data_IF_515324425984
#
_entry.id   IF_515324425984
#
_cell.length_a   1.000
_cell.length_b   1.000
_cell.length_c   1.000
_cell.angle_alpha   90.00
_cell.angle_beta   90.00
_cell.angle_gamma   90.00
#
_symmetry.space_group_name_H-M   'P 1'
#
loop_
_entity.id
_entity.type
_entity.pdbx_description
1 polymer ?
#
# COMPACT_ATOMS: atom_id res chain seq x y z
N UNK A 1 -5.10 26.57 15.52
CA UNK A 1 -5.87 27.25 15.20
C UNK A 1 -6.86 27.65 14.22
N UNK A 2 -8.42 27.74 14.15
CA UNK A 2 -9.37 27.20 13.53
C UNK A 2 -9.69 28.50 12.92
N UNK A 3 -9.10 29.08 11.90
CA UNK A 3 -9.85 30.32 10.92
C UNK A 3 -11.25 30.02 10.57
N UNK A 4 -11.80 31.04 10.87
CA UNK A 4 -13.61 31.50 10.70
C UNK A 4 -13.40 31.82 9.18
N UNK A 5 -15.08 31.65 8.46
CA UNK A 5 -15.57 32.11 7.53
C UNK A 5 -15.47 33.80 7.49
N UNK A 6 -16.42 33.75 8.47
CA UNK A 6 -16.16 35.57 9.27
C UNK A 6 -15.07 36.05 9.25
N UNK A 7 -14.06 35.89 9.05
CA UNK A 7 -12.69 36.23 9.45
C UNK A 7 -12.29 36.99 8.04
N UNK A 8 -12.65 36.45 7.04
CA UNK A 8 -12.51 37.20 5.57
C UNK A 8 -13.46 37.84 4.78
N UNK A 9 -14.05 37.49 5.32
CA UNK A 9 -15.60 38.92 4.85
C UNK A 9 -15.05 40.35 5.58
N UNK A 10 -14.23 40.13 6.69
CA UNK A 10 -13.98 40.91 7.47
C UNK A 10 -12.53 41.37 7.14
N UNK A 11 -11.99 40.64 6.45
CA UNK A 11 -10.53 40.74 5.74
C UNK A 11 -10.32 41.84 4.79
N UNK A 12 -11.41 41.36 3.70
CA UNK A 12 -11.86 41.96 2.82
C UNK A 12 -12.56 43.48 2.83
N UNK A 13 -13.11 43.39 3.71
CA UNK A 13 -13.64 45.06 4.20
C UNK A 13 -12.70 45.83 5.46
N UNK A 14 -11.16 45.33 5.56
CA UNK A 14 -10.67 46.16 6.24
C UNK A 14 -9.70 47.20 5.84
N UNK A 15 -9.23 48.36 6.02
CA UNK A 15 -8.71 48.97 5.40
C UNK A 15 -7.19 48.48 5.88
N UNK A 16 -6.52 48.32 4.68
CA UNK A 16 -5.12 47.65 4.80
C UNK A 16 -4.37 49.05 4.00
N UNK A 17 -3.51 49.95 4.45
CA UNK A 17 -2.54 50.67 4.20
C UNK A 17 -0.91 49.71 3.54
N UNK A 18 -0.54 50.81 2.45
CA UNK A 18 0.38 50.04 1.77
C UNK A 18 1.66 49.90 2.25
N UNK A 19 1.51 50.84 3.83
CA UNK A 19 2.63 50.97 5.10
C UNK A 19 2.45 49.53 5.53
N UNK A 20 1.35 48.52 5.72
CA UNK A 20 1.25 47.46 6.13
C UNK A 20 1.49 46.06 5.43
N UNK A 21 1.27 46.62 4.06
CA UNK A 21 1.31 45.41 2.86
C UNK A 21 3.11 45.71 2.75
N UNK A 22 4.01 46.79 2.96
CA UNK A 22 5.60 46.69 2.76
C UNK A 22 5.75 46.23 4.25
N UNK A 23 5.42 46.34 5.42
CA UNK A 23 5.95 45.44 6.41
C UNK A 23 5.74 43.72 6.53
N UNK A 24 4.20 43.79 6.12
CA UNK A 24 4.16 42.18 5.71
C UNK A 24 5.22 41.59 4.60
N UNK A 25 5.63 41.87 3.82
CA UNK A 25 6.81 41.92 2.40
C UNK A 25 8.20 41.57 2.98
N UNK A 26 8.46 42.56 4.44
CA UNK A 26 9.34 42.29 5.17
C UNK A 26 10.00 41.14 5.83
N UNK A 27 8.48 40.74 6.44
CA UNK A 27 8.64 39.51 7.25
C UNK A 27 8.43 37.98 6.46
N UNK A 28 8.70 37.91 5.35
CA UNK A 28 9.05 36.94 4.02
C UNK A 28 10.33 35.93 4.35
N UNK A 29 10.95 36.74 5.70
CA UNK A 29 12.45 35.85 5.80
C UNK A 29 12.60 35.04 7.48
N UNK A 30 11.64 34.79 7.99
CA UNK A 30 11.49 34.54 9.45
C UNK A 30 11.09 32.83 9.67
N UNK A 31 12.37 32.21 10.18
CA UNK A 31 11.85 30.67 10.38
C UNK A 31 10.71 30.33 10.89
N UNK A 32 9.81 30.46 11.48
CA UNK A 32 8.88 30.14 12.55
C UNK A 32 7.46 30.83 12.40
N UNK A 33 6.19 30.48 11.99
CA UNK A 33 5.03 31.38 12.16
C UNK A 33 4.99 32.23 12.93
N UNK A 34 5.12 31.85 14.85
CA UNK A 34 4.90 32.30 15.65
C UNK A 34 5.80 33.45 15.74
N UNK A 35 7.20 33.36 15.40
CA UNK A 35 8.15 34.80 14.93
C UNK A 35 7.38 35.71 14.21
N UNK A 36 6.89 35.07 13.01
CA UNK A 36 6.36 35.66 12.14
C UNK A 36 5.15 36.57 12.59
N UNK A 37 4.15 35.53 13.65
CA UNK A 37 3.14 36.68 14.08
C UNK A 37 3.20 37.81 15.18
N UNK A 38 4.58 37.39 16.05
CA UNK A 38 5.26 38.03 17.32
C UNK A 38 5.36 39.44 16.57
N UNK A 39 6.13 39.38 15.88
CA UNK A 39 7.25 40.30 14.81
C UNK A 39 5.94 41.36 14.48
N UNK A 40 5.06 40.88 13.57
CA UNK A 40 3.87 41.40 13.12
C UNK A 40 3.11 42.24 13.76
N UNK A 41 2.82 41.58 15.69
CA UNK A 41 1.89 41.68 16.41
C UNK A 41 2.55 42.71 17.42
N UNK A 42 4.08 43.06 17.10
CA UNK A 42 4.73 44.26 17.64
C UNK A 42 4.77 45.45 17.10
N UNK A 43 4.56 45.32 16.05
CA UNK A 43 4.71 46.79 14.76
C UNK A 43 3.30 46.83 13.99
N UNK A 44 2.30 46.49 14.77
CA UNK A 44 0.96 46.16 13.92
C UNK A 44 -0.42 45.95 15.08
N UNK A 45 0.15 46.61 16.56
CA UNK A 45 -0.68 45.84 17.69
C UNK A 45 -1.96 45.91 17.88
N UNK A 46 -2.80 47.10 16.83
CA UNK A 46 -4.10 47.09 16.79
C UNK A 46 -4.69 46.17 15.57
N UNK A 47 -4.09 45.83 14.93
CA UNK A 47 -4.15 45.07 14.12
C UNK A 47 -4.84 43.44 13.98
N UNK A 48 -5.38 42.66 13.54
CA UNK A 48 -5.87 41.16 13.39
C UNK A 48 -4.81 40.81 12.74
N UNK A 49 -3.49 39.82 13.03
CA UNK A 49 -2.43 39.76 11.97
C UNK A 49 -2.74 38.96 10.83
N UNK A 50 -3.44 37.99 11.42
CA UNK A 50 -4.34 36.81 11.12
C UNK A 50 -5.22 37.05 9.07
N UNK A 51 -6.26 38.07 9.29
CA UNK A 51 -6.49 39.02 8.73
C UNK A 51 -5.62 39.69 7.63
N UNK A 52 -4.52 40.33 8.15
CA UNK A 52 -3.56 40.87 7.08
C UNK A 52 -2.31 39.90 6.25
N UNK A 53 -2.73 38.92 7.08
CA UNK A 53 -1.76 37.66 6.13
C UNK A 53 -2.44 37.24 4.96
N UNK A 54 -3.95 36.24 5.40
CA UNK A 54 -5.05 36.33 4.32
C UNK A 54 -5.24 36.84 2.83
N UNK A 55 -4.99 38.85 3.65
CA UNK A 55 -5.17 39.86 2.42
C UNK A 55 -3.93 39.84 1.60
N UNK A 56 -3.15 39.80 2.34
CA UNK A 56 -1.82 39.78 1.25
C UNK A 56 -1.22 38.87 0.32
N UNK A 57 -1.93 37.35 0.87
CA UNK A 57 -2.16 36.37 0.09
C UNK A 57 -2.72 36.39 -0.78
N UNK A 58 -3.82 36.65 -0.73
CA UNK A 58 -5.15 37.10 -1.79
C UNK A 58 -4.69 38.10 -2.93
N UNK A 59 -4.15 39.19 -2.23
CA UNK A 59 -3.70 40.22 -2.83
C UNK A 59 -2.16 39.83 -4.07
N UNK A 60 -1.47 39.27 -3.36
CA UNK A 60 -0.27 39.19 -4.11
C UNK A 60 -0.38 38.23 -4.95
N UNK A 61 -1.89 36.97 -5.24
CA UNK A 61 -2.04 35.57 -6.07
C UNK A 61 -2.52 36.29 -6.84
N UNK A 62 -3.50 37.53 -7.02
CA UNK A 62 -4.46 38.37 -7.79
C UNK A 62 -3.58 39.21 -8.95
N UNK A 63 -2.25 39.64 -8.92
CA UNK A 63 -1.54 40.22 -9.68
C UNK A 63 0.14 39.40 -10.07
N UNK A 64 0.70 39.81 -10.96
CA UNK A 64 2.23 39.36 -11.66
C UNK A 64 2.96 39.44 -10.26
N UNK A 65 3.61 38.37 -9.73
CA UNK A 65 4.59 38.24 -8.82
C UNK A 65 5.72 37.52 -9.07
N UNK A 66 6.55 37.80 -7.97
CA UNK A 66 8.18 36.83 -8.32
C UNK A 66 8.51 35.64 -7.39
N UNK A 67 8.58 34.55 -8.35
CA UNK A 67 8.85 33.15 -7.58
C UNK A 67 8.98 33.26 -5.98
N UNK A 68 10.24 33.81 -5.51
CA UNK A 68 10.30 34.09 -4.41
C UNK A 68 9.03 34.32 -3.47
N UNK A 69 8.07 35.25 -3.98
CA UNK A 69 6.99 36.00 -3.02
C UNK A 69 5.86 34.41 -3.34
N UNK A 70 5.99 33.68 -4.29
CA UNK A 70 5.12 32.78 -4.44
C UNK A 70 5.62 31.51 -3.45
N UNK A 71 6.61 31.26 -3.04
CA UNK A 71 7.09 30.56 -2.33
C UNK A 71 7.10 30.95 -0.62
N UNK A 72 7.46 32.53 -0.65
CA UNK A 72 6.65 32.62 0.71
C UNK A 72 5.45 32.88 1.33
N UNK A 73 4.76 32.53 0.13
CA UNK A 73 3.47 32.22 0.27
C UNK A 73 2.71 31.43 1.10
N UNK A 74 3.38 30.21 0.02
CA UNK A 74 3.14 28.51 0.32
C UNK A 74 3.63 28.03 1.49
N UNK A 75 5.09 28.62 1.64
CA UNK A 75 5.15 28.53 3.16
C UNK A 75 4.61 29.10 4.51
N UNK A 76 4.10 30.14 4.59
CA UNK A 76 2.71 30.67 5.08
C UNK A 76 1.68 30.08 5.19
N UNK A 77 1.14 29.68 4.36
CA UNK A 77 0.36 28.42 3.84
C UNK A 77 0.23 27.05 4.68
N UNK A 78 1.64 26.63 4.83
CA UNK A 78 2.46 25.76 5.29
C UNK A 78 1.95 25.70 6.72
N UNK A 79 2.52 26.88 7.36
CA UNK A 79 1.99 27.05 8.94
C UNK A 79 0.80 27.37 9.65
N UNK A 80 -0.05 28.02 8.33
CA UNK A 80 -1.40 28.16 8.91
C UNK A 80 -2.59 26.64 8.62
N UNK A 81 -1.95 25.90 9.36
CA UNK A 81 -3.25 24.50 9.06
C UNK A 81 -3.75 23.92 7.91
N UNK A 82 -3.21 23.20 7.07
CA UNK A 82 -3.99 22.76 5.70
C UNK A 82 -4.89 23.67 5.43
N UNK A 83 -5.54 23.02 6.08
CA UNK A 83 -7.11 22.71 6.01
C UNK A 83 -8.33 24.09 5.49
N UNK A 84 -7.34 25.33 6.57
CA UNK A 84 -8.23 26.55 6.80
C UNK A 84 -8.08 27.40 5.54
N UNK A 85 -6.67 27.66 5.35
CA UNK A 85 -6.76 28.78 4.24
C UNK A 85 -7.54 28.44 2.94
N UNK A 86 -7.19 27.18 2.51
CA UNK A 86 -7.20 26.24 1.47
C UNK A 86 -8.87 26.18 1.04
N UNK A 87 -9.63 26.05 2.08
CA UNK A 87 -11.06 26.29 1.88
C UNK A 87 -11.68 27.91 1.94
N UNK A 88 -10.64 28.81 2.26
CA UNK A 88 -10.90 29.93 2.20
C UNK A 88 -10.59 30.19 0.51
N UNK A 89 -9.79 29.89 0.26
CA UNK A 89 -9.11 30.08 -1.36
C UNK A 89 -10.76 30.00 -1.96
N UNK A 90 -10.78 28.14 -2.07
CA UNK A 90 -12.07 28.21 -2.36
C UNK A 90 -13.61 28.78 -2.30
N UNK A 91 -13.68 28.98 -1.01
CA UNK A 91 -15.07 29.70 -0.45
C UNK A 91 -15.21 31.80 -1.18
N UNK A 92 -14.41 32.09 -1.65
CA UNK A 92 -14.33 33.35 -2.45
C UNK A 92 -13.40 33.20 -3.84
N UNK A 93 -13.79 32.41 -4.65
CA UNK A 93 -13.87 32.17 -5.95
C UNK A 93 -12.33 33.07 -6.06
N UNK A 94 -11.36 32.95 -5.69
CA UNK A 94 -10.13 33.66 -6.24
C UNK A 94 -9.63 33.28 -7.44
N UNK A 95 -9.70 34.44 -8.08
CA UNK A 95 -9.07 34.35 -9.62
C UNK A 95 -7.57 34.22 -9.09
N UNK A 96 -6.47 33.02 -9.68
CA UNK A 96 -4.94 33.21 -9.00
C UNK A 96 -4.65 34.22 -10.89
N UNK A 97 -3.93 34.79 -11.10
CA UNK A 97 -3.48 35.11 -12.08
C UNK A 97 -2.45 34.50 -12.88
N UNK A 98 -2.60 34.17 -13.82
CA UNK A 98 -1.93 33.02 -14.89
C UNK A 98 -0.55 32.50 -14.88
N UNK A 99 0.19 33.99 -14.25
CA UNK A 99 1.54 34.06 -14.41
C UNK A 99 2.35 33.08 -13.02
N UNK A 100 1.38 33.30 -12.06
CA UNK A 100 1.22 32.74 -10.50
C UNK A 100 1.55 31.32 -10.97
N UNK A 101 0.19 31.20 -11.68
CA UNK A 101 -0.52 29.42 -11.66
C UNK A 101 0.92 29.14 -12.22
N UNK A 102 1.91 29.45 -13.15
CA UNK A 102 3.01 28.60 -14.14
C UNK A 102 4.02 28.92 -12.98
N UNK A 103 4.07 29.99 -11.97
CA UNK A 103 5.66 29.62 -11.16
C UNK A 103 5.05 28.53 -10.49
N UNK A 104 4.20 28.56 -9.93
CA UNK A 104 3.51 27.09 -8.88
C UNK A 104 3.63 25.97 -9.67
N UNK A 105 3.14 26.03 -10.99
CA UNK A 105 3.68 24.58 -11.67
C UNK A 105 5.20 24.34 -12.01
N UNK A 106 6.29 25.43 -12.00
CA UNK A 106 7.48 25.16 -11.97
C UNK A 106 8.02 24.86 -10.44
N UNK A 107 7.30 25.59 -9.84
CA UNK A 107 7.96 25.05 -8.17
C UNK A 107 7.34 23.57 -7.91
N UNK A 108 6.75 23.02 -8.50
CA UNK A 108 5.64 21.88 -8.39
C UNK A 108 6.68 20.76 -8.96
N UNK A 109 7.20 20.88 -10.88
CA UNK A 109 7.79 20.57 -11.25
C UNK A 109 9.49 20.14 -11.08
N UNK A 110 9.81 21.38 -10.43
CA UNK A 110 11.32 21.32 -10.09
C UNK A 110 11.55 20.98 -8.71
N UNK A 111 10.57 20.41 -8.10
CA UNK A 111 10.82 19.98 -7.11
C UNK A 111 12.05 19.03 -6.48
N UNK A 112 13.20 19.02 -6.02
CA UNK A 112 13.65 17.94 -5.58
C UNK A 112 13.96 17.47 -4.37
N UNK A 113 14.60 16.16 -4.03
CA UNK A 113 14.60 15.88 -2.28
C UNK A 113 16.00 16.74 -1.59
N UNK A 114 15.41 17.25 -0.78
CA UNK A 114 16.83 18.10 -0.24
C UNK A 114 18.08 16.58 0.70
N UNK A 115 18.95 16.69 -0.20
CA UNK A 115 19.78 15.90 -0.28
C UNK A 115 21.03 15.65 1.29
N UNK A 116 20.17 17.22 2.21
CA UNK A 116 21.53 17.32 3.22
C UNK A 116 20.80 16.14 4.65
N UNK A 117 19.74 15.61 3.99
CA UNK A 117 19.12 14.99 4.70
C UNK A 117 19.92 13.14 4.36
N UNK A 118 19.81 12.54 6.24
CA UNK A 118 20.45 11.09 6.39
C UNK A 118 21.55 10.89 5.92
N UNK A 119 22.36 10.07 6.37
CA UNK A 119 23.49 9.30 5.36
C UNK A 119 22.82 8.42 4.39
N UNK A 120 21.85 7.87 5.17
CA UNK A 120 20.88 6.31 4.84
C UNK A 120 20.07 6.73 3.43
N UNK A 121 19.11 7.64 3.29
CA UNK A 121 19.02 8.89 2.12
C UNK A 121 19.74 8.40 0.67
N UNK A 122 21.14 9.20 1.48
CA UNK A 122 21.70 9.76 0.07
C UNK A 122 22.42 8.11 -0.44
N UNK A 123 22.33 7.41 0.71
CA UNK A 123 23.54 6.09 -0.39
C UNK A 123 22.49 5.36 -0.90
N UNK A 124 20.60 5.21 -0.33
CA UNK A 124 19.93 4.84 -1.09
C UNK A 124 19.22 5.27 -2.67
N UNK A 125 19.94 6.62 -2.96
CA UNK A 125 19.62 7.45 -4.00
C UNK A 125 21.13 7.44 -4.86
N UNK A 126 22.16 6.97 -4.64
CA UNK A 126 23.01 6.59 -5.18
C UNK A 126 23.15 6.48 -6.21
N UNK A 127 22.57 4.83 -6.90
CA UNK A 127 21.55 4.18 -7.69
C UNK A 127 20.43 4.61 -8.72
N UNK A 128 19.69 4.91 -7.61
CA UNK A 128 17.96 5.04 -8.02
C UNK A 128 17.85 5.39 -9.32
N UNK A 129 19.15 6.97 -9.98
CA UNK A 129 18.16 7.00 -11.33
C UNK A 129 19.12 5.61 -12.27
N UNK A 130 19.30 4.62 -12.13
CA UNK A 130 19.93 3.81 -12.71
C UNK A 130 18.73 2.75 -12.84
N UNK A 131 18.20 2.14 -11.35
CA UNK A 131 17.14 1.45 -11.60
C UNK A 131 15.79 2.05 -12.10
N UNK A 132 15.68 3.72 -12.13
CA UNK A 132 14.15 3.89 -12.90
C UNK A 132 14.84 4.09 -14.30
N UNK A 133 15.63 4.41 -14.73
CA UNK A 133 15.53 3.76 -16.32
C UNK A 133 15.89 2.57 -16.94
N UNK A 134 15.85 1.68 -16.06
CA UNK A 134 15.66 0.22 -16.01
C UNK A 134 14.22 -0.45 -16.15
N UNK A 135 13.63 0.24 -15.44
CA UNK A 135 12.31 0.15 -14.80
C UNK A 135 12.32 -1.18 -13.92
N UNK A 136 13.25 -1.22 -13.04
CA UNK A 136 13.48 -2.67 -11.87
C UNK A 136 12.86 -1.57 -10.45
N UNK A 137 11.81 -2.08 -10.44
CA UNK A 137 10.46 -1.25 -9.59
C UNK A 137 11.02 -1.86 -8.45
N UNK A 138 11.39 -3.30 -8.35
CA UNK A 138 11.74 -4.01 -6.87
C UNK A 138 13.09 -3.49 -6.54
N UNK A 139 14.07 -2.71 -7.25
CA UNK A 139 15.04 -1.97 -6.73
C UNK A 139 15.08 -0.83 -6.39
N UNK A 140 13.66 0.00 -6.74
CA UNK A 140 13.61 0.89 -6.47
C UNK A 140 13.05 0.79 -4.99
N UNK A 141 12.01 0.56 -5.10
CA UNK A 141 11.38 0.05 -3.91
C UNK A 141 12.41 -0.57 -3.20
N UNK A 142 13.10 -1.66 -2.71
CA UNK A 142 13.92 -2.00 -2.30
C UNK A 142 15.10 -1.32 -0.94
N UNK A 143 15.50 -0.10 -2.15
CA UNK A 143 16.23 0.64 -1.94
C UNK A 143 15.66 1.87 -0.99
N UNK A 144 14.12 2.51 -1.53
CA UNK A 144 13.82 3.33 -0.76
C UNK A 144 12.74 3.32 0.83
N UNK A 145 11.85 2.50 0.61
CA UNK A 145 10.91 1.74 1.33
C UNK A 145 11.41 1.63 3.17
N UNK A 146 12.72 1.67 3.33
CA UNK A 146 12.90 1.61 4.17
C UNK A 146 13.19 3.29 5.21
N UNK A 147 13.49 3.86 4.01
CA UNK A 147 13.42 5.50 4.09
C UNK A 147 12.14 6.54 3.75
N UNK A 148 10.84 5.73 3.53
CA UNK A 148 9.85 6.54 3.47
C UNK A 148 9.43 7.61 4.24
N UNK A 149 9.27 7.49 5.49
CA UNK A 149 9.24 8.62 6.19
C UNK A 149 10.36 9.85 6.54
N UNK A 150 11.35 9.61 6.05
CA UNK A 150 12.62 10.68 5.45
C UNK A 150 12.22 11.04 4.20
N UNK A 151 11.37 10.45 3.42
CA UNK A 151 11.21 10.93 2.09
C UNK A 151 9.59 11.95 1.99
N UNK A 152 9.27 11.56 3.13
CA UNK A 152 7.86 12.80 3.67
C UNK A 152 8.55 13.92 3.83
N UNK A 153 9.53 13.88 4.47
CA UNK A 153 9.94 14.85 5.13
C UNK A 153 11.34 15.79 4.62
N UNK A 154 11.70 14.93 3.78
CA UNK A 154 12.87 15.66 2.37
C UNK A 154 12.50 16.52 1.26
N UNK A 155 11.02 16.21 1.38
CA UNK A 155 10.20 17.21 0.39
C UNK A 155 10.03 18.57 0.81
N UNK A 156 10.70 19.75 0.05
CA UNK A 156 10.05 21.37 0.60
C UNK A 156 8.62 21.26 0.56
N UNK A 157 8.06 21.98 1.93
CA UNK A 157 6.54 22.34 2.45
C UNK A 157 6.43 22.86 0.95
N UNK A 158 7.13 24.38 0.26
CA UNK A 158 6.84 25.23 -0.70
C UNK A 158 6.09 23.91 -2.10
N UNK A 159 6.75 22.63 -2.32
CA UNK A 159 6.44 21.77 -3.49
C UNK A 159 5.46 21.12 -3.06
N UNK A 160 4.92 20.62 -1.69
CA UNK A 160 3.54 20.05 -1.03
C UNK A 160 2.66 21.10 -1.06
N UNK A 161 2.70 22.24 -0.81
CA UNK A 161 1.70 23.28 -0.77
C UNK A 161 1.27 23.73 -2.58
N UNK A 162 2.42 23.60 -3.28
CA UNK A 162 2.11 24.16 -4.71
C UNK A 162 1.43 23.19 -5.43
N UNK A 163 1.63 21.64 -5.06
CA UNK A 163 0.79 20.49 -5.74
C UNK A 163 -0.58 20.80 -4.83
N UNK A 164 -1.06 20.78 -3.65
CA UNK A 164 -2.27 21.37 -3.08
C UNK A 164 -2.85 22.43 -3.78
N UNK A 165 -2.45 23.52 -3.81
CA UNK A 165 -2.95 24.55 -4.84
C UNK A 165 -3.64 24.13 -5.73
N UNK A 166 -2.53 23.58 -7.07
CA UNK A 166 -2.86 22.53 -7.94
C UNK A 166 -3.84 21.95 -7.74
N UNK A 167 -4.21 21.51 -6.83
CA UNK A 167 -5.26 20.14 -6.74
C UNK A 167 -6.76 21.81 -6.82
N UNK A 168 -7.28 22.71 -6.41
CA UNK A 168 -8.13 23.09 -6.52
C UNK A 168 -8.37 23.92 -7.52
N UNK A 169 -7.21 24.59 -8.41
CA UNK A 169 -7.28 25.41 -9.19
C UNK A 169 -7.32 24.16 -10.86
N UNK A 170 -7.00 23.28 -10.96
CA UNK A 170 -6.76 22.67 -12.08
C UNK A 170 -7.93 21.36 -11.95
N UNK A 171 -8.69 21.00 -13.70
CA UNK A 171 -9.50 19.62 -13.38
C UNK A 171 -8.11 18.37 -13.29
N UNK A 172 -8.78 17.39 -13.14
CA UNK A 172 -8.09 15.74 -12.87
C UNK A 172 -7.14 16.21 -14.05
N UNK A 173 -7.70 15.67 -15.40
CA UNK A 173 -6.90 15.86 -16.35
C UNK A 173 -5.41 16.79 -16.82
N UNK A 174 -5.38 18.36 -16.70
CA UNK A 174 -4.42 18.71 -16.16
C UNK A 174 -3.41 18.47 -15.07
N UNK A 175 -4.25 17.82 -14.07
CA UNK A 175 -3.16 17.61 -12.70
C UNK A 175 -2.16 16.09 -12.97
N UNK A 176 -3.10 15.63 -13.72
CA UNK A 176 -2.76 13.98 -13.86
C UNK A 176 -1.20 14.38 -15.17
N UNK A 177 -1.56 15.25 -15.92
CA UNK A 177 -0.38 15.79 -17.27
C UNK A 177 1.00 16.24 -16.22
N UNK A 178 0.29 17.50 -15.25
CA UNK A 178 1.55 17.71 -14.69
C UNK A 178 1.99 16.70 -13.64
N UNK A 179 1.63 16.00 -12.66
CA UNK A 179 2.29 14.69 -12.12
C UNK A 179 2.80 13.71 -13.12
N UNK A 180 2.25 12.78 -14.29
CA UNK A 180 3.12 12.48 -15.24
C UNK A 180 4.58 12.94 -15.95
N UNK A 181 4.80 13.98 -15.84
CA UNK A 181 6.01 14.95 -16.47
C UNK A 181 6.97 14.83 -15.20
N UNK A 182 6.67 14.50 -13.90
CA UNK A 182 7.64 14.74 -12.50
C UNK A 182 8.35 13.11 -12.77
N UNK A 183 8.93 12.88 -13.16
CA UNK A 183 10.07 11.65 -13.31
C UNK A 183 10.78 10.41 -12.24
N UNK A 184 11.45 12.06 -11.36
CA UNK A 184 12.12 11.94 -10.44
C UNK A 184 10.90 11.09 -8.98
N UNK A 185 10.90 9.60 -9.10
CA UNK A 185 10.21 8.74 -8.00
C UNK A 185 10.48 9.17 -6.78
N UNK A 186 11.35 9.42 -6.25
CA UNK A 186 11.95 9.68 -4.92
C UNK A 186 10.79 10.92 -4.51
N UNK A 187 10.86 11.86 -5.48
CA UNK A 187 10.15 13.33 -4.97
C UNK A 187 8.70 13.41 -5.19
N UNK A 188 8.12 12.53 -6.35
CA UNK A 188 6.85 12.38 -6.51
C UNK A 188 6.58 11.54 -5.35
N UNK A 189 7.35 10.33 -4.93
CA UNK A 189 6.48 9.10 -4.02
C UNK A 189 6.49 10.21 -2.44
N UNK A 190 7.59 11.07 -1.92
CA UNK A 190 7.61 12.24 -0.98
C UNK A 190 6.59 12.92 -1.09
N UNK A 191 6.21 13.39 -2.08
CA UNK A 191 4.83 14.22 -2.53
C UNK A 191 3.25 13.88 -1.70
N UNK A 192 3.43 12.27 -2.72
CA UNK A 192 2.31 11.57 -2.72
C UNK A 192 1.77 11.04 -0.80
N UNK A 193 3.36 10.79 -0.21
CA UNK A 193 2.80 10.21 1.45
C UNK A 193 2.51 12.02 2.32
N UNK A 194 2.65 12.78 1.20
CA UNK A 194 2.03 14.31 2.30
C UNK A 194 0.20 14.65 2.04
N UNK A 195 0.05 13.73 1.02
CA UNK A 195 -1.35 14.03 0.44
C UNK A 195 -2.55 12.98 0.66
N UNK A 196 -3.44 13.58 1.41
CA UNK A 196 -4.78 12.42 2.09
C UNK A 196 -4.79 11.42 1.13
N UNK A 197 -5.10 10.51 1.68
CA UNK A 197 -5.30 8.94 0.71
C UNK A 197 -5.96 9.22 -0.43
N UNK A 198 -7.82 9.54 0.06
CA UNK A 198 -8.90 9.51 -0.63
C UNK A 198 -8.79 10.53 -2.00
N UNK A 199 -7.84 11.54 -1.09
CA UNK A 199 -7.49 12.64 -2.80
C UNK A 199 -7.02 12.22 -3.71
N UNK A 200 -5.52 11.67 -3.02
CA UNK A 200 -4.68 10.92 -4.07
C UNK A 200 -5.11 9.90 -4.81
N UNK A 201 -6.28 9.19 -4.59
CA UNK A 201 -6.61 8.08 -5.38
C UNK A 201 -7.70 8.54 -6.53
N UNK A 202 -8.46 9.46 -5.86
CA UNK A 202 -9.45 10.08 -6.93
C UNK A 202 -8.49 10.80 -8.21
N UNK A 203 -6.96 11.25 -7.80
CA UNK A 203 -6.26 11.90 -9.01
C UNK A 203 -5.66 11.06 -9.51
N UNK A 204 -5.34 9.39 -9.18
CA UNK A 204 -4.71 8.26 -9.83
C UNK A 204 -5.23 7.11 -10.20
N UNK A 205 -6.39 7.36 -9.76
CA UNK A 205 -6.52 5.63 -10.22
C UNK A 205 -7.31 5.66 -11.68
N UNK A 206 -6.98 6.12 -12.44
CA UNK A 206 -7.45 5.94 -13.83
C UNK A 206 -5.98 6.16 -14.38
N UNK A 207 -4.70 6.56 -13.93
CA UNK A 207 -3.27 6.27 -14.45
C UNK A 207 -3.27 5.10 -15.56
N UNK A 208 -2.79 5.54 -16.69
CA UNK A 208 -1.93 4.16 -16.64
C UNK A 208 -0.40 4.73 -17.25
N UNK A 209 -0.33 5.86 -16.25
CA UNK A 209 1.29 5.61 -16.09
C UNK A 209 2.33 4.82 -14.86
N UNK A 210 2.74 3.93 -15.19
CA UNK A 210 3.75 3.14 -14.37
C UNK A 210 4.45 4.31 -13.02
N UNK A 211 4.71 4.90 -13.67
CA UNK A 211 5.47 5.49 -12.49
C UNK A 211 4.57 6.85 -11.44
N UNK A 212 3.53 7.09 -11.94
CA UNK A 212 2.43 7.39 -11.00
C UNK A 212 1.62 6.12 -10.19
N UNK A 213 1.42 5.09 -10.69
CA UNK A 213 0.89 4.21 -10.04
C UNK A 213 1.72 3.48 -9.26
N UNK A 214 3.09 2.98 -9.47
CA UNK A 214 3.85 2.26 -8.66
C UNK A 214 4.41 3.27 -7.53
N UNK A 215 4.32 4.83 -7.47
CA UNK A 215 4.37 5.89 -6.49
C UNK A 215 3.09 6.26 -5.61
N UNK A 216 1.82 6.06 -5.85
CA UNK A 216 0.67 6.00 -5.75
C UNK A 216 0.51 4.84 -4.68
N UNK A 217 0.83 3.49 -5.03
CA UNK A 217 0.63 2.44 -4.01
C UNK A 217 1.83 2.40 -2.95
N UNK A 218 3.14 2.49 -3.57
CA UNK A 218 4.40 2.88 -2.21
C UNK A 218 4.10 4.21 -1.42
N UNK A 219 3.56 4.65 -1.58
CA UNK A 219 2.76 6.16 -0.66
C UNK A 219 1.55 5.68 -0.02
N UNK A 220 0.74 4.76 -0.53
CA UNK A 220 -0.45 4.41 -0.15
C UNK A 220 0.05 3.40 1.06
N UNK A 221 0.81 2.56 0.82
CA UNK A 221 0.96 1.29 1.82
C UNK A 221 2.77 0.79 1.81
N UNK A 222 2.92 1.82 3.14
CA UNK A 222 4.32 1.76 3.46
C UNK A 222 4.91 0.70 4.46
N UNK A 223 6.12 0.51 4.42
CA UNK A 223 6.55 -1.10 4.82
C UNK A 223 6.28 -0.61 6.51
N UNK A 224 5.84 -0.12 7.19
CA UNK A 224 6.12 0.05 7.97
C UNK A 224 4.49 -0.03 8.78
N UNK A 225 3.99 -1.02 9.40
CA UNK A 225 2.66 -1.38 9.72
C UNK A 225 1.71 -0.50 10.53
N UNK A 226 2.64 0.05 11.81
CA UNK A 226 1.83 1.16 12.50
C UNK A 226 1.12 2.61 11.72
N UNK A 227 1.85 2.44 10.15
CA UNK A 227 0.95 4.02 9.76
C UNK A 227 -0.11 3.75 8.97
N UNK A 228 -0.17 2.19 8.48
CA UNK A 228 -1.65 1.53 7.52
C UNK A 228 -2.77 2.08 8.05
N UNK A 229 -3.19 2.77 7.47
CA UNK A 229 -4.95 3.15 7.68
C UNK A 229 -5.86 2.09 7.19
N UNK A 230 -7.01 1.36 7.59
CA UNK A 230 -7.43 0.98 7.12
C UNK A 230 -8.19 2.04 6.09
N UNK A 231 -8.20 1.10 4.94
CA UNK A 231 -9.07 1.76 3.45
C UNK A 231 -10.45 1.97 3.85
N UNK A 232 -10.93 2.45 3.07
CA UNK A 232 -12.35 3.16 3.47
C UNK A 232 -12.74 2.02 2.07
N UNK A 233 -13.98 2.06 1.87
CA UNK A 233 -14.74 0.88 0.74
C UNK A 233 -14.73 1.59 -0.80
N UNK A 234 -14.59 2.70 -0.84
CA UNK A 234 -14.69 3.76 -1.86
C UNK A 234 -12.96 4.26 -2.34
N UNK A 235 -12.25 4.04 -1.13
CA UNK A 235 -10.23 3.74 -1.64
C UNK A 235 -9.86 2.06 -1.94
N UNK A 236 -10.82 1.40 -1.72
CA UNK A 236 -10.12 -0.02 -1.56
C UNK A 236 -11.18 -0.10 -3.24
N UNK A 237 -12.00 0.59 -3.77
CA UNK A 237 -12.33 0.49 -4.98
C UNK A 237 -11.62 1.17 -6.12
N UNK A 238 -11.17 2.14 -5.77
CA UNK A 238 -9.96 2.85 -6.28
C UNK A 238 -9.17 1.96 -6.62
N UNK A 239 -8.28 1.39 -5.48
CA UNK A 239 -7.19 1.06 -5.72
C UNK A 239 -7.36 -0.65 -6.71
N UNK A 240 -8.39 -1.21 -6.27
CA UNK A 240 -8.57 -2.22 -7.02
C UNK A 240 -9.12 -1.92 -8.39
N UNK A 241 -8.66 -0.76 -8.84
CA UNK A 241 -9.52 -0.41 -10.26
C UNK A 241 -7.58 0.05 -10.77
N UNK A 242 -7.11 0.40 -9.95
CA UNK A 242 -5.45 0.69 -10.45
C UNK A 242 -4.72 -0.46 -10.51
N UNK A 243 -5.19 -1.67 -10.12
CA UNK A 243 -4.46 -2.91 -9.87
C UNK A 243 -4.82 -3.37 -10.93
N UNK A 244 -6.32 -3.53 -11.27
CA UNK A 244 -7.06 -4.16 -12.54
C UNK A 244 -6.53 -3.50 -14.02
N UNK A 245 -5.49 -1.90 -13.81
CA UNK A 245 -5.09 -1.26 -14.79
C UNK A 245 -3.72 -2.11 -15.12
N UNK A 246 -2.86 -2.27 -13.80
CA UNK A 246 -1.90 -3.08 -14.30
C UNK A 246 -1.75 -4.12 -14.58
N UNK A 247 -3.13 -4.91 -14.48
CA UNK A 247 -3.44 -6.61 -15.01
C UNK A 247 -3.17 -6.08 -16.72
N UNK A 248 -3.63 -5.07 -16.99
CA UNK A 248 -3.51 -4.94 -18.89
C UNK A 248 -2.06 -5.19 -19.32
N UNK A 249 -0.93 -5.45 -18.47
CA UNK A 249 -0.12 -5.18 -18.42
C UNK A 249 0.67 -6.37 -17.46
N UNK A 250 0.88 -7.30 -17.81
CA UNK A 250 0.64 -8.42 -17.05
C UNK A 250 2.61 -8.12 -16.37
N UNK A 251 3.51 -7.58 -17.01
CA UNK A 251 5.06 -7.84 -16.46
C UNK A 251 4.92 -6.56 -15.28
N UNK A 252 4.55 -5.27 -15.85
CA UNK A 252 4.51 -4.96 -15.07
C UNK A 252 3.59 -4.85 -13.25
N UNK A 253 2.01 -5.50 -13.68
CA UNK A 253 1.29 -6.19 -12.29
C UNK A 253 2.51 -7.45 -11.75
N UNK A 254 3.13 -8.00 -12.35
CA UNK A 254 3.90 -9.21 -11.64
C UNK A 254 5.26 -8.56 -10.82
N UNK A 255 5.18 -7.17 -11.43
CA UNK A 255 6.77 -6.45 -10.48
C UNK A 255 6.09 -5.65 -8.98
N UNK A 256 4.77 -5.25 -9.43
CA UNK A 256 4.13 -5.06 -8.26
C UNK A 256 3.80 -6.08 -7.05
N UNK A 257 2.95 -7.24 -7.85
CA UNK A 257 2.99 -8.10 -6.91
C UNK A 257 3.88 -8.62 -5.69
N UNK A 258 5.05 -8.90 -6.90
CA UNK A 258 6.25 -8.88 -5.87
C UNK A 258 6.81 -8.38 -5.22
N UNK A 259 6.41 -7.02 -5.12
CA UNK A 259 6.81 -5.95 -4.14
C UNK A 259 5.36 -6.00 -2.77
N UNK A 260 4.27 -6.33 -3.33
CA UNK A 260 3.79 -5.82 -2.36
C UNK A 260 2.79 -7.51 -1.60
N UNK A 261 3.00 -8.37 -2.26
CA UNK A 261 2.43 -9.67 -2.11
C UNK A 261 3.23 -10.87 -1.94
N UNK A 262 4.39 -10.67 -2.53
CA UNK A 262 5.80 -11.84 -1.84
C UNK A 262 5.27 -12.10 -0.19
N UNK A 263 5.25 -10.89 0.49
CA UNK A 263 4.56 -11.79 1.79
C UNK A 263 3.67 -10.54 2.62
N UNK A 264 2.20 -11.31 2.45
CA UNK A 264 0.88 -10.41 2.29
C UNK A 264 0.90 -9.59 3.44
N UNK A 265 1.06 -10.37 4.71
CA UNK A 265 1.58 -9.25 5.78
C UNK A 265 2.08 -8.24 6.21
N UNK A 266 2.71 -8.08 5.66
CA UNK A 266 3.57 -6.68 4.91
C UNK A 266 2.12 -5.44 4.74
N UNK A 267 1.75 -5.71 3.95
CA UNK A 267 0.20 -5.15 3.49
C UNK A 267 -0.78 -5.26 3.82
N UNK A 268 -0.88 -5.78 5.04
CA UNK A 268 -2.88 -6.13 5.47
C UNK A 268 -3.93 -5.83 4.39
N UNK A 269 -3.87 -4.13 4.45
CA UNK A 269 -4.90 -3.66 3.74
C UNK A 269 -4.85 -3.36 2.47
N UNK A 270 -4.06 -4.04 1.43
CA UNK A 270 -3.61 -3.92 0.06
C UNK A 270 -5.14 -5.00 -0.13
N UNK A 271 -4.50 -6.30 0.91
CA UNK A 271 -5.53 -7.40 0.63
C UNK A 271 -7.08 -7.21 -0.06
N UNK A 272 -8.00 -6.72 0.33
CA UNK A 272 -9.07 -6.73 0.35
C UNK A 272 -9.52 -6.25 -1.07
N UNK A 273 -8.69 -5.27 -1.87
CA UNK A 273 -8.62 -4.16 -2.91
C UNK A 273 -7.89 -5.51 -4.12
N UNK A 274 -6.63 -6.16 -3.81
CA UNK A 274 -6.52 -7.43 -4.76
C UNK A 274 -7.81 -8.19 -4.70
N UNK A 275 -8.29 -8.55 -3.51
CA UNK A 275 -9.42 -9.76 -4.52
C UNK A 275 -10.34 -8.89 -5.05
N UNK A 276 -10.45 -7.68 -5.20
CA UNK A 276 -11.48 -7.09 -5.96
C UNK A 276 -11.03 -7.22 -7.68
N UNK A 277 -9.87 -6.93 -7.27
CA UNK A 277 -8.84 -6.28 -9.01
C UNK A 277 -8.98 -7.41 -9.86
N UNK A 278 -8.71 -9.20 -9.15
CA UNK A 278 -8.71 -10.25 -9.16
C UNK A 278 -10.11 -10.54 -10.00
N UNK A 279 -10.98 -10.15 -9.18
CA UNK A 279 -12.29 -10.78 -9.85
C UNK A 279 -12.72 -9.75 -11.06
N UNK A 280 -12.41 -7.99 -10.97
CA UNK A 280 -12.69 -7.21 -11.86
C UNK A 280 -11.91 -7.38 -12.95
N UNK A 281 -10.52 -8.15 -13.17
CA UNK A 281 -9.66 -8.21 -14.34
C UNK A 281 -10.51 -9.62 -14.99
N UNK A 282 -11.25 -10.20 -14.41
CA UNK A 282 -11.81 -11.46 -14.88
C UNK A 282 -11.25 -12.50 -15.63
N UNK A 283 -9.80 -12.91 -15.42
CA UNK A 283 -8.53 -12.87 -16.53
C UNK A 283 -7.99 -14.71 -15.15
N UNK A 284 -8.07 -15.87 -15.96
CA UNK A 284 -6.93 -16.32 -15.54
C UNK A 284 -5.62 -16.23 -15.23
N UNK A 285 -4.76 -15.54 -16.61
CA UNK A 285 -3.73 -15.26 -16.60
C UNK A 285 -3.31 -14.39 -15.08
N UNK A 286 -3.91 -13.89 -14.13
CA UNK A 286 -3.54 -12.94 -13.43
C UNK A 286 -3.94 -13.94 -12.07
N UNK A 287 -4.86 -14.51 -11.95
CA UNK A 287 -4.83 -15.57 -11.35
C UNK A 287 -3.38 -16.49 -10.84
N UNK A 288 -2.85 -16.85 -12.09
CA UNK A 288 -1.27 -17.56 -11.97
C UNK A 288 -0.62 -16.74 -11.81
N UNK A 289 -0.10 -15.22 -12.12
CA UNK A 289 0.71 -14.17 -11.63
C UNK A 289 0.47 -14.14 -10.06
N UNK A 290 -0.68 -13.86 -9.34
CA UNK A 290 -0.81 -14.09 -8.64
C UNK A 290 -0.67 -14.97 -7.22
N UNK A 291 -1.01 -15.88 -7.50
CA UNK A 291 -0.43 -17.20 -6.95
C UNK A 291 0.87 -17.65 -6.92
N UNK A 292 1.65 -17.54 -8.26
CA UNK A 292 2.96 -17.54 -7.76
C UNK A 292 3.88 -16.03 -7.50
N UNK A 293 3.40 -15.46 -7.64
CA UNK A 293 3.85 -14.31 -6.48
C UNK A 293 3.90 -14.40 -5.06
N UNK A 294 3.07 -15.54 -4.18
CA UNK A 294 3.47 -15.97 -2.82
C UNK A 294 4.21 -16.32 -3.03
N UNK A 295 5.64 -16.08 -1.68
CA UNK A 295 6.50 -16.76 -0.94
C UNK A 295 6.06 -18.04 -0.32
N UNK A 296 6.08 -19.18 -0.37
CA UNK A 296 5.96 -20.10 0.28
C UNK A 296 6.64 -21.08 1.37
N UNK A 297 6.46 -20.73 2.48
CA UNK A 297 7.12 -21.21 3.43
C UNK A 297 6.05 -22.08 4.78
N UNK A 298 6.72 -22.93 5.65
CA UNK A 298 6.21 -23.29 6.39
C UNK A 298 5.58 -22.21 7.09
N UNK A 299 4.30 -22.55 8.01
CA UNK A 299 3.76 -21.54 8.70
C UNK A 299 3.30 -22.23 9.94
N UNK A 300 2.72 -21.32 11.18
CA UNK A 300 2.26 -21.86 12.51
C UNK A 300 0.54 -21.58 12.07
N UNK A 301 -0.33 -21.98 12.55
CA UNK A 301 -1.63 -22.10 12.14
C UNK A 301 -2.04 -20.51 12.43
N UNK A 302 -1.34 -19.51 13.09
CA UNK A 302 -1.90 -18.33 13.05
C UNK A 302 -1.19 -17.25 12.82
N UNK A 303 -0.50 -17.54 11.76
CA UNK A 303 0.21 -16.58 10.87
C UNK A 303 -0.84 -15.67 10.10
N UNK A 304 -0.16 -14.46 10.21
CA UNK A 304 -0.92 -13.52 9.45
C UNK A 304 -0.59 -12.80 8.31
N UNK A 305 0.22 -13.72 7.53
CA UNK A 305 0.03 -13.80 5.85
C UNK A 305 -1.46 -15.15 5.82
N UNK A 306 -1.40 -16.03 6.17
CA UNK A 306 -2.69 -16.40 6.13
C UNK A 306 -3.79 -16.20 6.20
N UNK A 307 -4.12 -14.98 7.27
CA UNK A 307 -5.26 -14.53 7.45
C UNK A 307 -5.27 -13.53 6.16
N UNK A 308 -4.27 -12.48 6.29
CA UNK A 308 -4.42 -11.33 4.85
C UNK A 308 -4.48 -12.46 3.69
N UNK A 309 -4.20 -13.60 3.36
CA UNK A 309 -4.52 -14.18 1.71
C UNK A 309 -6.28 -14.09 1.65
N UNK A 310 -6.79 -15.09 3.29
CA UNK A 310 -8.21 -15.29 3.47
C UNK A 310 -8.90 -13.84 3.21
N UNK A 311 -8.53 -12.83 3.43
CA UNK A 311 -9.10 -11.23 3.16
C UNK A 311 -9.42 -11.16 1.77
N UNK A 312 -8.08 -11.32 0.96
CA UNK A 312 -8.26 -11.71 -0.27
C UNK A 312 -9.16 -12.57 -1.25
N UNK A 313 -9.02 -13.96 -0.91
CA UNK A 313 -9.89 -14.71 -1.38
C UNK A 313 -11.30 -14.45 -1.21
N UNK A 314 -11.79 -14.00 0.00
CA UNK A 314 -13.23 -14.10 0.36
C UNK A 314 -13.80 -12.45 -0.24
N UNK A 315 -13.01 -12.16 -0.68
CA UNK A 315 -13.64 -10.67 -1.36
C UNK A 315 -13.54 -10.99 -2.93
N UNK A 316 -12.71 -11.44 -2.92
CA UNK A 316 -12.58 -12.62 -4.80
C UNK A 316 -13.67 -13.14 -5.03
N UNK A 317 -14.02 -13.70 -4.17
CA UNK A 317 -15.02 -15.08 -4.25
C UNK A 317 -16.35 -14.46 -4.05
N UNK A 318 -16.76 -13.55 -3.40
CA UNK A 318 -17.97 -12.48 -3.25
C UNK A 318 -18.25 -12.15 -5.00
N UNK A 319 -17.01 -11.72 -5.57
CA UNK A 319 -17.05 -10.96 -6.48
C UNK A 319 -16.69 -11.90 -8.00
N UNK A 320 -15.85 -12.64 -8.54
CA UNK A 320 -15.72 -13.50 -9.17
C UNK A 320 -17.06 -14.03 -9.81
N UNK A 321 -16.24 -14.91 -11.00
CA UNK A 321 -17.64 -15.93 -11.50
C UNK A 321 -17.11 -17.06 -11.47
N UNK A 322 -18.09 -18.02 -11.04
CA UNK A 322 -17.74 -19.76 -10.67
C UNK A 322 -16.71 -20.47 -11.57
N UNK A 323 -16.80 -20.07 -12.98
CA UNK A 323 -15.25 -20.85 -13.33
C UNK A 323 -14.27 -20.10 -12.98
N UNK A 324 -14.01 -18.72 -12.88
CA UNK A 324 -13.02 -18.47 -12.34
C UNK A 324 -13.11 -18.64 -10.79
N UNK A 325 -13.44 -18.70 -9.79
CA UNK A 325 -13.55 -19.56 -8.48
C UNK A 325 -12.61 -21.01 -8.59
N UNK A 326 -13.26 -21.70 -9.65
CA UNK A 326 -12.73 -23.10 -9.97
C UNK A 326 -11.46 -22.73 -10.43
N UNK A 327 -11.26 -21.95 -10.91
CA UNK A 327 -9.72 -21.85 -11.70
C UNK A 327 -8.60 -21.16 -10.44
N UNK A 328 -9.35 -20.25 -10.15
CA UNK A 328 -8.07 -20.04 -8.99
C UNK A 328 -8.38 -21.37 -7.19
N UNK A 329 -8.53 -22.15 -7.15
CA UNK A 329 -9.05 -23.23 -6.46
C UNK A 329 -7.95 -24.43 -6.97
N UNK A 330 -8.27 -24.30 -8.24
CA UNK A 330 -7.38 -25.83 -8.68
C UNK A 330 -5.82 -25.39 -8.81
N UNK A 331 -5.44 -23.68 -9.37
CA UNK A 331 -4.58 -23.32 -9.53
C UNK A 331 -3.28 -23.18 -8.12
N UNK A 332 -4.08 -23.29 -7.32
CA UNK A 332 -4.27 -22.66 -5.29
C UNK A 332 -3.28 -24.00 -4.93
N UNK A 333 -4.42 -25.19 -5.30
CA UNK A 333 -3.73 -26.62 -5.11
C UNK A 333 -2.96 -27.40 -5.86
N UNK A 334 -2.73 -27.00 -7.57
CA UNK A 334 -1.63 -27.43 -7.92
C UNK A 334 -0.39 -26.66 -7.51
N UNK A 335 -0.18 -25.64 -6.94
CA UNK A 335 0.99 -24.96 -6.22
C UNK A 335 1.49 -25.63 -5.15
N UNK A 336 0.44 -25.71 -4.10
CA UNK A 336 0.51 -26.26 -2.76
C UNK A 336 1.04 -27.61 -2.91
N UNK A 337 0.69 -28.48 -3.79
CA UNK A 337 0.71 -29.51 -3.83
C UNK A 337 2.00 -30.21 -4.65
N UNK A 338 2.75 -29.40 -5.44
CA UNK A 338 3.80 -29.31 -5.78
C UNK A 338 4.68 -29.09 -4.91
N UNK A 339 4.78 -28.13 -4.02
CA UNK A 339 5.64 -27.06 -3.30
C UNK A 339 6.12 -28.43 -1.93
N UNK A 340 5.02 -28.92 -1.80
CA UNK A 340 5.48 -30.36 -0.50
C UNK A 340 6.39 -29.54 0.77
N UNK A 341 6.26 -28.51 0.78
CA UNK A 341 6.41 -28.05 2.30
C UNK A 341 8.40 -27.95 2.29
N UNK A 342 8.76 -27.78 0.93
CA UNK A 342 10.24 -27.10 0.68
C UNK A 342 11.09 -28.45 1.51
N UNK A 343 10.49 -29.50 1.65
CA UNK A 343 11.17 -30.72 2.27
C UNK A 343 12.27 -31.31 1.07
N UNK A 344 12.36 -30.66 -0.26
CA UNK A 344 13.23 -31.46 -1.18
C UNK A 344 14.38 -30.43 -1.24
N UNK A 345 14.44 -29.32 -0.69
CA UNK A 345 15.07 -28.07 -1.15
C UNK A 345 15.89 -27.38 0.17
N UNK A 346 15.17 -27.28 1.52
CA UNK A 346 16.07 -26.49 2.44
C UNK A 346 15.44 -26.97 3.72
N UNK A 347 14.51 -28.03 3.74
CA UNK A 347 13.87 -28.41 4.92
C UNK A 347 13.94 -29.48 5.36
N UNK A 348 13.84 -30.27 7.13
CA UNK A 348 13.47 -30.93 7.49
C UNK A 348 12.44 -30.22 8.40
N UNK A 349 10.99 -31.44 8.37
CA UNK A 349 9.82 -30.96 8.87
C UNK A 349 9.68 -31.30 10.42
N UNK A 350 9.26 -30.70 11.35
CA UNK A 350 9.36 -31.13 12.75
C UNK A 350 8.22 -30.97 13.61
N UNK A 351 7.64 -30.51 12.65
CA UNK A 351 6.25 -30.10 13.41
C UNK A 351 4.97 -30.05 12.14
N UNK A 352 3.46 -29.81 13.18
CA UNK A 352 2.90 -29.56 11.85
C UNK A 352 2.63 -28.46 11.41
N UNK A 353 2.44 -28.12 9.75
CA UNK A 353 2.55 -26.40 9.41
C UNK A 353 2.17 -26.44 8.49
N UNK A 354 1.44 -25.20 8.04
CA UNK A 354 0.35 -24.72 7.19
C UNK A 354 1.10 -23.93 5.89
N UNK A 355 0.22 -23.28 5.43
CA UNK A 355 0.20 -22.90 3.94
C UNK A 355 -0.42 -21.78 3.73
N UNK A 356 0.04 -20.67 3.22
CA UNK A 356 -0.88 -19.36 2.45
C UNK A 356 -2.08 -19.70 1.79
N UNK A 357 -1.78 -21.00 1.03
CA UNK A 357 -3.27 -21.26 0.42
C UNK A 357 -4.10 -22.45 0.84
N UNK A 358 -3.92 -22.12 2.18
CA UNK A 358 -4.59 -23.41 2.87
C UNK A 358 -6.03 -23.24 2.42
N UNK A 359 -6.57 -21.83 2.64
CA UNK A 359 -7.98 -21.21 2.03
C UNK A 359 -8.75 -21.95 1.03
N UNK A 360 -7.99 -21.49 -0.11
CA UNK A 360 -8.10 -22.35 -1.54
C UNK A 360 -8.10 -23.80 -1.74
N UNK A 361 -7.17 -24.20 -0.71
CA UNK A 361 -6.95 -25.56 -0.76
C UNK A 361 -8.21 -26.16 0.12
N UNK A 362 -8.79 -25.85 0.87
CA UNK A 362 -9.65 -26.27 1.46
C UNK A 362 -11.01 -26.19 0.49
N UNK A 363 -11.20 -25.26 -0.43
CA UNK A 363 -12.50 -24.63 -1.38
C UNK A 363 -12.18 -25.57 -2.74
N UNK A 364 -10.93 -26.11 -3.08
CA UNK A 364 -10.60 -26.84 -4.19
C UNK A 364 -11.20 -28.16 -3.59
N UNK A 365 -11.13 -28.93 -2.48
CA UNK A 365 -11.55 -29.96 -2.04
C UNK A 365 -13.11 -29.93 -2.21
N UNK A 366 -13.66 -29.07 -1.68
CA UNK A 366 -14.91 -28.86 -1.40
C UNK A 366 -15.63 -28.91 -2.84
N UNK A 367 -15.05 -28.06 -3.54
CA UNK A 367 -16.06 -27.85 -5.30
C UNK A 367 -15.59 -29.39 -5.89
N UNK A 368 -14.88 -29.84 -5.23
CA UNK A 368 -14.15 -30.92 -6.62
C UNK A 368 -14.54 -32.54 -6.21
N UNK A 369 -14.81 -32.63 -4.84
CA UNK A 369 -14.89 -34.08 -4.38
C UNK A 369 -16.05 -34.01 -3.54
N UNK A 370 -16.77 -35.34 -3.59
CA UNK A 370 -17.99 -35.38 -2.57
C UNK A 370 -17.81 -35.55 -1.22
N UNK A 371 -18.03 -35.60 -0.16
CA UNK A 371 -17.85 -36.42 1.40
C UNK A 371 -17.35 -37.56 1.48
N UNK A 372 -17.75 -38.60 0.46
CA UNK A 372 -17.43 -39.69 0.58
C UNK A 372 -15.86 -39.75 0.10
N UNK A 373 -15.80 -38.80 -1.21
CA UNK A 373 -14.42 -39.37 -1.40
C UNK A 373 -13.55 -38.61 -0.82
N UNK A 374 -13.76 -37.58 -0.06
CA UNK A 374 -13.13 -37.03 1.15
C UNK A 374 -12.84 -38.12 2.07
N UNK A 375 -13.96 -38.70 2.55
CA UNK A 375 -13.74 -39.63 3.94
C UNK A 375 -12.61 -40.36 3.31
N UNK A 376 -12.50 -40.73 2.14
CA UNK A 376 -11.67 -42.00 1.42
C UNK A 376 -10.06 -41.81 1.88
N UNK A 377 -10.09 -40.46 1.24
CA UNK A 377 -8.68 -39.67 1.16
C UNK A 377 -7.89 -39.53 2.32
N UNK A 378 -9.00 -39.54 3.50
CA UNK A 378 -8.71 -38.81 4.46
C UNK A 378 -8.42 -40.87 5.20
N UNK A 379 -8.73 -41.61 4.81
CA UNK A 379 -8.81 -43.07 5.46
C UNK A 379 -7.05 -43.64 4.99
N UNK A 380 -7.05 -43.32 3.55
CA UNK A 380 -6.14 -43.42 2.71
C UNK A 380 -4.59 -42.95 3.36
N UNK A 381 -4.82 -41.94 3.82
CA UNK A 381 -3.77 -40.70 3.99
C UNK A 381 -3.29 -41.39 5.97
N UNK A 382 -4.15 -41.72 5.87
CA UNK A 382 -4.30 -42.67 7.99
C UNK A 382 -3.44 -43.52 7.35
N UNK A 383 -3.66 -44.88 6.73
CA UNK A 383 -3.14 -45.68 6.17
C UNK A 383 -1.45 -45.46 6.01
N UNK A 384 -1.14 -44.72 5.01
CA UNK A 384 -0.06 -44.05 4.43
C UNK A 384 0.61 -43.55 5.94
N UNK A 385 0.56 -43.01 6.26
CA UNK A 385 0.94 -42.76 7.36
C UNK A 385 1.26 -43.54 8.95
N UNK A 386 0.41 -44.41 8.71
CA UNK A 386 0.52 -45.75 9.18
C UNK A 386 1.53 -46.82 8.98
N UNK A 387 2.25 -46.73 7.74
CA UNK A 387 2.60 -47.64 6.82
C UNK A 387 4.26 -46.97 6.60
N UNK A 388 4.41 -45.84 7.18
CA UNK A 388 5.82 -44.77 7.12
C UNK A 388 6.83 -45.89 8.26
N UNK A 389 6.47 -46.44 8.55
CA UNK A 389 7.42 -46.79 9.74
C UNK A 389 8.35 -48.34 8.53
N UNK A 390 7.12 -48.68 8.39
CA UNK A 390 7.68 -50.05 6.94
C UNK A 390 8.91 -49.78 5.63
N UNK A 391 8.50 -48.26 5.65
CA UNK A 391 9.31 -47.59 4.34
C UNK A 391 10.92 -47.42 5.10
N UNK A 392 12.04 -47.65 4.13
CA UNK A 392 13.11 -47.28 4.21
C UNK A 392 13.42 -45.83 4.26
N UNK A 393 14.23 -45.49 5.27
CA UNK A 393 14.29 -44.05 5.43
C UNK A 393 16.10 -44.26 5.36
N UNK A 394 16.89 -42.68 4.87
CA UNK A 394 18.15 -42.62 4.74
C UNK A 394 18.36 -42.06 6.20
N UNK A 395 17.81 -41.18 6.89
CA UNK A 395 17.98 -41.13 8.52
C UNK A 395 16.51 -40.97 9.16
N UNK A 396 16.96 -40.48 10.56
CA UNK A 396 15.61 -40.46 11.30
C UNK A 396 14.60 -39.06 11.00
N UNK A 397 15.65 -38.45 10.56
CA UNK A 397 14.92 -36.73 9.94
C UNK A 397 14.14 -36.95 9.22
N UNK A 398 14.53 -37.39 8.13
CA UNK A 398 13.96 -37.89 6.70
C UNK A 398 12.69 -38.24 7.25
N UNK A 399 12.52 -39.61 8.24
CA UNK A 399 11.31 -40.21 8.52
C UNK A 399 10.41 -39.24 9.56
N UNK A 400 11.04 -37.95 10.25
CA UNK A 400 9.87 -37.22 10.61
C UNK A 400 9.63 -36.07 9.47
N UNK A 401 10.57 -35.97 8.70
CA UNK A 401 10.02 -35.17 8.16
C UNK A 401 8.82 -35.28 7.29
N UNK A 402 8.72 -36.64 6.73
CA UNK A 402 7.86 -37.60 6.06
C UNK A 402 6.62 -37.81 6.69
N UNK A 403 6.56 -37.99 7.93
CA UNK A 403 6.06 -37.94 9.07
C UNK A 403 4.72 -36.64 8.82
N UNK A 404 5.23 -35.50 9.17
CA UNK A 404 4.83 -34.33 9.44
C UNK A 404 4.61 -33.70 8.12
N UNK A 405 5.16 -34.17 7.74
CA UNK A 405 4.34 -33.85 5.86
C UNK A 405 2.87 -34.50 5.39
N UNK A 406 2.91 -35.72 5.77
CA UNK A 406 1.63 -36.24 5.93
C UNK A 406 1.04 -35.28 6.85
N UNK A 407 0.78 -35.20 8.10
CA UNK A 407 0.38 -35.15 8.85
C UNK A 407 -0.52 -33.48 8.69
N UNK A 408 0.43 -32.61 7.60
CA UNK A 408 0.69 -31.54 7.36
C UNK A 408 -0.52 -31.24 6.05
N UNK A 409 -0.21 -32.45 5.44
CA UNK A 409 -1.16 -32.05 4.15
C UNK A 409 -2.12 -32.74 4.59
N UNK A 410 -2.69 -33.33 5.73
CA UNK A 410 -3.47 -34.14 6.34
C UNK A 410 -4.86 -32.96 6.44
N UNK A 411 -4.18 -31.96 7.26
CA UNK A 411 -4.50 -31.20 7.94
C UNK A 411 -6.13 -30.11 6.91
N UNK A 412 -6.07 -29.70 5.74
CA UNK A 412 -6.69 -29.52 4.86
C UNK A 412 -8.33 -30.04 4.88
N UNK A 413 -8.05 -31.36 4.76
CA UNK A 413 -8.99 -32.32 4.57
C UNK A 413 -9.86 -32.88 5.33
N UNK A 414 -8.90 -32.55 6.87
CA UNK A 414 -9.70 -33.20 7.95
C UNK A 414 -10.67 -31.89 8.64
N UNK A 415 -10.10 -30.54 8.02
CA UNK A 415 -10.72 -29.31 8.41
C UNK A 415 -12.03 -29.32 7.96
N UNK A 416 -11.85 -29.60 6.03
CA UNK A 416 -13.51 -29.86 5.49
C UNK A 416 -14.24 -30.67 6.17
N UNK A 417 -13.75 -31.92 6.23
CA UNK A 417 -14.44 -32.69 7.20
C UNK A 417 -15.42 -32.39 8.53
N UNK A 418 -14.80 -31.13 9.05
CA UNK A 418 -15.38 -31.01 10.48
C UNK A 418 -16.16 -29.79 10.03
N UNK A 419 -15.85 -29.31 8.95
CA UNK A 419 -16.94 -28.25 8.07
C UNK A 419 -17.92 -28.31 8.18
N UNK A 420 -17.96 -29.96 7.15
CA UNK A 420 -18.95 -30.32 6.67
C UNK A 420 -20.21 -30.87 7.84
N UNK A 421 -19.72 -31.43 9.18
CA UNK A 421 -19.74 -32.05 10.45
C UNK A 421 -20.59 -30.57 10.87
N UNK A 422 -20.32 -29.35 10.44
CA UNK A 422 -21.09 -27.71 11.40
C UNK A 422 -20.24 -27.51 12.55
N UNK A 423 -18.74 -27.95 12.68
CA UNK A 423 -17.90 -27.48 13.72
C UNK A 423 -17.40 -26.96 13.66
N UNK A 424 -17.15 -26.05 12.23
CA UNK A 424 -16.14 -25.27 12.02
C UNK A 424 -16.99 -23.89 11.14
N UNK A 425 -16.65 -22.79 11.00
CA UNK A 425 -17.46 -21.85 10.45
C UNK A 425 -16.16 -21.25 9.23
N UNK A 426 -14.84 -21.21 9.36
CA UNK A 426 -14.77 -20.54 8.44
C UNK A 426 -13.71 -21.56 7.35
N UNK A 427 -13.17 -21.29 6.32
CA UNK A 427 -12.60 -22.32 5.38
C UNK A 427 -11.12 -22.17 5.74
N UNK A 428 -10.69 -20.87 6.44
CA UNK A 428 -9.19 -21.36 6.81
C UNK A 428 -9.20 -21.51 8.59
N UNK A 429 -8.29 -23.02 8.97
CA UNK A 429 -7.89 -23.06 10.17
C UNK A 429 -7.55 -22.68 10.92
N UNK A 430 -7.67 -21.98 12.03
CA UNK A 430 -6.65 -20.79 12.35
C UNK A 430 -6.76 -21.19 14.17
N UNK A 431 -5.68 -21.30 14.60
CA UNK A 431 -5.21 -21.22 16.31
C UNK A 431 -5.88 -22.61 16.39
N UNK A 432 -5.41 -23.46 15.99
CA UNK A 432 -6.02 -25.12 15.97
C UNK A 432 -4.81 -26.43 14.91
N UNK A 433 -4.55 -27.28 15.79
CA UNK A 433 -4.11 -28.65 14.86
C UNK A 433 -5.07 -29.74 15.17
N UNK A 434 -5.69 -30.29 14.12
CA UNK A 434 -5.89 -31.36 14.14
C UNK A 434 -5.65 -32.54 14.81
N UNK A 435 -5.18 -33.03 15.81
CA UNK A 435 -4.42 -33.92 16.55
C UNK A 435 -4.93 -35.36 15.66
N UNK A 436 -4.30 -36.83 15.71
CA UNK A 436 -5.28 -37.81 14.98
C UNK A 436 -4.88 -38.77 15.86
N UNK A 437 -5.86 -38.95 17.35
CA UNK A 437 -5.90 -39.82 18.31
C UNK A 437 -5.83 -41.56 17.88
N UNK A 438 -5.52 -41.57 16.56
CA UNK A 438 -5.20 -43.40 16.47
C UNK A 438 -3.83 -43.28 15.36
N UNK A 439 -3.44 -42.20 15.12
CA UNK A 439 -1.89 -42.46 15.12
C UNK A 439 -0.84 -42.38 16.31
N UNK A 440 0.09 -43.55 16.71
CA UNK A 440 0.85 -44.16 17.43
C UNK A 440 2.21 -43.56 16.75
N UNK A 441 3.07 -43.00 16.93
CA UNK A 441 4.36 -42.90 16.78
C UNK A 441 5.19 -44.02 17.63
N UNK A 442 5.10 -44.85 16.24
CA UNK A 442 5.92 -45.88 17.41
C UNK A 442 7.56 -45.93 16.98
N UNK A 443 8.45 -46.63 17.52
CA UNK A 443 9.97 -46.11 18.17
C UNK A 443 10.46 -47.03 17.13
N UNK A 444 10.35 -47.94 16.41
CA UNK A 444 11.39 -48.66 15.37
C UNK A 444 11.38 -48.18 14.40
N UNK A 445 12.10 -47.15 13.95
CA UNK A 445 12.84 -46.43 13.00
C UNK A 445 13.50 -47.54 11.79
N UNK A 446 13.29 -47.73 10.55
CA UNK A 446 14.61 -48.79 9.82
C UNK A 446 14.91 -47.90 8.81
N UNK A 447 16.16 -47.63 9.25
CA UNK A 447 17.19 -46.77 8.33
C UNK A 447 18.16 -47.20 7.83
N UNK A 448 18.38 -47.27 6.48
CA UNK A 448 19.60 -47.41 5.28
C UNK A 448 21.05 -47.58 6.27
N UNK A 449 21.54 -48.56 6.29
CA UNK A 449 22.57 -48.40 6.74
C UNK A 449 23.68 -48.43 5.53
#
# INVERSE_FOLDING_TARGET
>A
MKISNNLIESALQYPITEEDIHILQSFCRYETLDNIIHDLSLKLPTKNIEYLLIFWIISTLRTPTSEDKIINILNIIYKFNKGDIIKILESNNIQIHPQNIILIENLFRNTQINKQHTFRLRHNLENISTFIQSEDWEKIYSSLHLAHTELKHCINFSSIYAFHILVQLKNKSELYKLISEVRDIPTLWGIFSNIDPSLLLNLTYDSNDHHVIFCTLSSLFPFEHREQHPLTENEEEFVAKLLCKCSYEKEFFCKILKIFNTYPSRVPTLQKALGKALAIANNESFINIYINSLYLYPLSSNDEGRKCIRVCLEEFERLASSKLKYSLYEKAFHVWSAWKFDIPQNGYLFDIKFCLLDYAVVKYYKNTFSDEKISFMIEKKIEEISDIDNNWHESATDFTAQWYWHLSTLQPLFHLQMLNKGKELNYLQINKEYKFEKLDRFTSIRIRS
#
